data_IF_111067668996
#
_entry.id   IF_111067668996
#
_cell.length_a   1.000
_cell.length_b   1.000
_cell.length_c   1.000
_cell.angle_alpha   90.00
_cell.angle_beta   90.00
_cell.angle_gamma   90.00
#
_symmetry.space_group_name_H-M   'P 1'
#
loop_
_entity.id
_entity.type
_entity.pdbx_description
1 polymer ?
#
# COMPACT_ATOMS: atom_id res chain seq x y z
N UNK A 1 -50.14 0.38 -4.91
CA UNK A 1 -51.40 0.82 -5.73
C UNK A 1 -51.74 -0.01 -6.89
N UNK A 2 -50.54 -1.00 -6.56
CA UNK A 2 -51.42 -2.38 -8.15
C UNK A 2 -50.94 -3.45 -7.55
N UNK A 3 -51.71 -4.52 -6.70
CA UNK A 3 -52.30 -5.65 -6.59
C UNK A 3 -50.82 -6.31 -6.86
N UNK A 4 -50.92 -6.69 -7.96
CA UNK A 4 -50.53 -7.67 -9.19
C UNK A 4 -48.91 -7.43 -9.21
N UNK A 5 -48.35 -6.25 -8.70
CA UNK A 5 -47.05 -5.74 -8.22
C UNK A 5 -46.25 -6.00 -7.38
N UNK A 6 -46.91 -6.47 -5.93
CA UNK A 6 -46.53 -6.73 -4.61
C UNK A 6 -46.03 -8.35 -4.88
N UNK A 7 -46.10 -9.27 -5.70
CA UNK A 7 -45.28 -10.37 -5.31
C UNK A 7 -44.07 -10.42 -6.74
N UNK A 8 -43.98 -9.18 -7.32
CA UNK A 8 -42.45 -8.87 -8.11
C UNK A 8 -41.77 -8.15 -7.23
N UNK A 9 -42.28 -7.34 -6.78
CA UNK A 9 -41.29 -5.93 -5.75
C UNK A 9 -41.42 -6.56 -4.48
N UNK A 10 -41.86 -7.15 -3.85
CA UNK A 10 -42.03 -7.24 -2.42
C UNK A 10 -40.58 -7.89 -2.01
N UNK A 11 -39.61 -8.69 -3.16
CA UNK A 11 -38.27 -8.63 -2.68
C UNK A 11 -37.26 -7.82 -2.73
N UNK A 12 -37.85 -6.68 -3.64
CA UNK A 12 -36.83 -5.11 -3.09
C UNK A 12 -37.39 -3.93 -3.08
N UNK A 13 -38.55 -4.47 -1.84
CA UNK A 13 -39.12 -3.41 -0.85
C UNK A 13 -40.36 -2.26 -1.65
N UNK A 14 -40.58 -2.86 -2.71
CA UNK A 14 -41.38 -1.83 -3.50
C UNK A 14 -40.99 -1.14 -4.79
N UNK A 15 -38.97 -1.08 -4.60
CA UNK A 15 -38.75 -0.98 -5.66
C UNK A 15 -38.43 -1.64 -7.24
N UNK A 16 -38.41 -1.33 -8.35
CA UNK A 16 -37.82 -1.73 -9.46
C UNK A 16 -36.68 -1.92 -9.51
N UNK A 17 -35.56 -2.74 -9.22
CA UNK A 17 -34.07 -3.12 -9.14
C UNK A 17 -33.35 -3.85 -10.05
N UNK A 18 -34.16 -4.69 -10.49
CA UNK A 18 -33.79 -5.28 -12.01
C UNK A 18 -34.64 -5.71 -12.96
N UNK A 19 -33.84 -5.75 -14.44
CA UNK A 19 -34.23 -6.15 -15.48
C UNK A 19 -35.61 -7.33 -15.55
N UNK A 20 -35.07 -8.17 -15.04
CA UNK A 20 -36.19 -9.59 -14.35
C UNK A 20 -37.66 -9.19 -14.17
N UNK A 21 -37.83 -8.17 -13.13
CA UNK A 21 -39.13 -7.68 -12.28
C UNK A 21 -39.46 -6.79 -13.33
N UNK A 22 -38.96 -5.97 -14.55
CA UNK A 22 -39.69 -5.44 -15.57
C UNK A 22 -40.32 -6.27 -16.69
N UNK A 23 -39.00 -7.44 -17.01
CA UNK A 23 -40.22 -8.86 -17.65
C UNK A 23 -41.08 -8.86 -17.36
N UNK A 24 -41.22 -9.78 -16.06
CA UNK A 24 -42.45 -9.43 -15.47
C UNK A 24 -43.43 -9.32 -14.89
N UNK A 25 -43.66 -7.62 -14.77
CA UNK A 25 -44.09 -6.83 -14.66
C UNK A 25 -45.26 -6.92 -16.33
N UNK A 26 -43.91 -7.04 -17.04
CA UNK A 26 -45.02 -6.55 -18.35
C UNK A 26 -45.76 -7.96 -18.63
N UNK A 27 -45.23 -8.68 -18.56
CA UNK A 27 -46.08 -10.64 -18.57
C UNK A 27 -47.42 -10.55 -17.65
N UNK A 28 -46.63 -10.26 -16.33
CA UNK A 28 -48.55 -10.62 -15.31
C UNK A 28 -48.99 -9.10 -15.26
N UNK A 29 -48.52 -8.24 -15.85
CA UNK A 29 -49.87 -7.07 -15.93
C UNK A 29 -50.21 -6.88 -17.52
N UNK A 30 -49.67 -7.01 -18.69
CA UNK A 30 -50.41 -7.02 -19.75
C UNK A 30 -50.22 -8.14 -20.26
N UNK A 31 -50.11 -9.15 -19.87
CA UNK A 31 -50.17 -10.35 -21.03
C UNK A 31 -48.78 -10.94 -21.95
N UNK A 32 -47.97 -9.77 -21.41
CA UNK A 32 -46.77 -10.58 -22.36
C UNK A 32 -46.46 -11.76 -22.71
N UNK A 33 -46.14 -12.56 -23.73
CA UNK A 33 -45.26 -13.81 -23.58
C UNK A 33 -44.13 -13.51 -23.33
N UNK A 34 -43.03 -14.29 -22.99
CA UNK A 34 -41.89 -14.44 -22.01
C UNK A 34 -40.76 -14.04 -23.25
N UNK A 35 -40.58 -14.24 -24.10
CA UNK A 35 -40.19 -13.71 -25.77
C UNK A 35 -40.03 -12.19 -26.22
N UNK A 36 -41.72 -11.79 -25.87
CA UNK A 36 -42.12 -10.27 -25.88
C UNK A 36 -41.38 -9.49 -24.44
N UNK A 37 -41.12 -10.24 -23.49
CA UNK A 37 -40.81 -9.12 -22.51
C UNK A 37 -39.28 -8.99 -22.45
N UNK A 38 -38.98 -10.23 -23.61
CA UNK A 38 -37.34 -9.88 -23.47
C UNK A 38 -36.79 -8.78 -24.35
N UNK A 39 -37.25 -8.46 -25.23
CA UNK A 39 -37.95 -7.22 -26.42
C UNK A 39 -37.91 -6.50 -25.81
N UNK A 40 -38.50 -5.85 -24.70
CA UNK A 40 -39.32 -4.82 -23.88
C UNK A 40 -38.47 -4.61 -23.34
N UNK A 41 -37.16 -5.07 -22.55
CA UNK A 41 -36.57 -5.21 -22.22
C UNK A 41 -34.84 -4.60 -22.62
N UNK A 42 -34.86 -5.45 -23.53
CA UNK A 42 -34.09 -4.81 -24.64
C UNK A 42 -34.06 -3.61 -25.67
N UNK A 43 -35.32 -3.66 -25.36
CA UNK A 43 -35.67 -2.04 -26.27
C UNK A 43 -35.17 -1.05 -25.01
N UNK A 44 -35.51 -0.70 -23.96
CA UNK A 44 -35.27 -0.31 -22.96
C UNK A 44 -33.55 0.14 -22.33
N UNK A 45 -33.15 -0.95 -22.39
CA UNK A 45 -31.43 -1.14 -22.24
C UNK A 45 -31.01 -0.19 -23.26
N UNK A 46 -31.16 -0.29 -24.72
CA UNK A 46 -30.91 0.55 -25.66
C UNK A 46 -31.34 1.67 -25.94
N UNK A 47 -31.89 2.08 -25.03
CA UNK A 47 -32.91 3.50 -25.08
C UNK A 47 -33.58 3.55 -26.57
N UNK A 48 -33.99 2.66 -27.09
CA UNK A 48 -34.72 2.88 -28.24
C UNK A 48 -35.86 3.72 -28.16
N UNK A 49 -36.55 4.90 -27.82
CA UNK A 49 -37.51 5.98 -27.28
C UNK A 49 -38.84 5.28 -28.47
N UNK A 50 -38.51 5.32 -29.78
CA UNK A 50 -39.70 5.27 -31.09
C UNK A 50 -40.13 3.11 -30.60
N UNK A 51 -39.43 2.46 -29.99
CA UNK A 51 -39.80 1.12 -29.67
C UNK A 51 -40.78 0.80 -28.61
N UNK A 52 -39.70 2.36 -27.47
CA UNK A 52 -40.61 2.47 -26.23
C UNK A 52 -41.99 2.55 -26.24
N UNK A 53 -42.13 3.63 -26.69
CA UNK A 53 -43.44 4.39 -27.08
C UNK A 53 -44.43 3.59 -27.53
N UNK A 54 -43.57 2.57 -28.92
CA UNK A 54 -44.81 1.74 -29.19
C UNK A 54 -45.32 0.72 -28.39
N UNK A 55 -44.57 0.63 -27.19
CA UNK A 55 -44.55 -1.03 -26.19
C UNK A 55 -45.31 -0.15 -24.88
N UNK A 56 -45.30 0.55 -25.15
CA UNK A 56 -45.96 1.91 -23.83
C UNK A 56 -47.85 1.77 -23.99
N UNK A 57 -47.82 1.88 -25.62
CA UNK A 57 -49.42 1.72 -26.03
C UNK A 57 -49.91 0.00 -26.12
N UNK A 58 -48.86 -0.86 -26.19
CA UNK A 58 -49.24 -1.93 -26.50
C UNK A 58 -49.35 -2.75 -25.07
N UNK A 59 -48.39 -1.98 -24.09
CA UNK A 59 -48.38 -2.16 -22.91
C UNK A 59 -50.01 -2.14 -22.14
N UNK A 60 -50.67 -0.53 -22.02
CA UNK A 60 -51.71 -0.08 -21.93
C UNK A 60 -52.65 -0.89 -22.15
N UNK A 61 -52.75 -0.44 -23.63
CA UNK A 61 -54.05 -0.77 -24.53
C UNK A 61 -54.19 -2.42 -24.75
N UNK A 62 -53.21 -3.08 -25.20
CA UNK A 62 -52.98 -4.07 -25.81
C UNK A 62 -52.76 -3.89 -26.94
N UNK A 63 -52.67 -5.08 -27.84
CA UNK A 63 -52.26 -5.27 -29.27
C UNK A 63 -53.01 -6.49 -29.36
N UNK A 64 -53.99 -7.12 -30.55
CA UNK A 64 -54.74 -8.29 -30.57
C UNK A 64 -54.03 -8.83 -31.77
N UNK A 65 -53.34 -8.05 -32.41
CA UNK A 65 -52.24 -8.29 -33.97
C UNK A 65 -51.28 -8.99 -33.37
N UNK A 66 -50.01 -8.56 -32.37
CA UNK A 66 -48.98 -9.11 -31.40
C UNK A 66 -49.21 -10.00 -30.34
N UNK A 67 -50.79 -10.61 -30.01
CA UNK A 67 -51.30 -11.29 -29.18
C UNK A 67 -51.00 -10.77 -27.40
N UNK A 68 -51.07 -9.45 -27.47
CA UNK A 68 -51.18 -8.92 -25.98
C UNK A 68 -51.97 -8.40 -25.66
N UNK A 69 -52.68 -8.51 -24.12
CA UNK A 69 -54.10 -8.09 -23.89
C UNK A 69 -54.49 -6.47 -23.56
N UNK A 70 -53.01 -6.48 -23.08
CA UNK A 70 -52.66 -4.91 -22.53
C UNK A 70 -53.32 -5.35 -20.48
N UNK A 71 -53.30 -3.91 -19.70
CA UNK A 71 -52.99 -3.81 -18.99
C UNK A 71 -54.80 -3.54 -18.61
N UNK A 72 -55.46 -2.63 -19.41
CA UNK A 72 -56.74 -2.32 -19.26
C UNK A 72 -57.88 -3.85 -19.36
N UNK A 73 -57.55 -4.25 -19.96
CA UNK A 73 -58.11 -5.90 -20.29
C UNK A 73 -58.00 -6.82 -19.05
N UNK A 74 -57.10 -6.42 -18.33
CA UNK A 74 -56.37 -6.90 -16.67
C UNK A 74 -56.85 -6.45 -16.25
N UNK A 75 -57.94 -5.60 -16.11
CA UNK A 75 -58.25 -4.58 -14.49
C UNK A 75 -57.37 -3.90 -14.20
N UNK A 76 -56.37 -3.08 -15.19
CA UNK A 76 -55.54 -2.02 -14.09
C UNK A 76 -55.96 -0.86 -14.88
N UNK A 77 -56.66 0.81 -14.04
CA UNK A 77 -56.43 1.79 -14.44
C UNK A 77 -55.57 2.22 -15.33
N UNK A 78 -56.18 2.52 -16.37
CA UNK A 78 -55.41 3.40 -17.40
C UNK A 78 -54.06 4.65 -16.83
N UNK A 79 -54.25 4.76 -16.05
CA UNK A 79 -53.89 6.39 -15.24
C UNK A 79 -52.38 5.05 -14.60
N UNK A 80 -53.26 4.17 -13.65
CA UNK A 80 -52.04 3.58 -12.95
C UNK A 80 -51.13 2.60 -13.72
N UNK A 81 -51.03 2.44 -15.30
CA UNK A 81 -50.70 1.41 -15.93
C UNK A 81 -49.67 2.12 -16.75
N UNK A 82 -49.84 3.54 -17.13
CA UNK A 82 -48.85 4.44 -17.48
C UNK A 82 -48.21 4.88 -16.59
N UNK A 83 -48.68 5.26 -15.54
CA UNK A 83 -47.60 5.56 -14.19
C UNK A 83 -46.02 4.17 -14.06
N UNK A 84 -47.04 3.20 -14.09
CA UNK A 84 -46.16 1.86 -13.85
C UNK A 84 -45.04 1.76 -15.57
N UNK A 85 -45.60 2.27 -16.61
CA UNK A 85 -44.75 2.31 -17.41
C UNK A 85 -43.36 3.80 -17.57
N UNK A 86 -43.55 4.37 -16.77
CA UNK A 86 -42.88 5.57 -16.79
C UNK A 86 -42.05 5.05 -15.34
N UNK A 87 -42.20 4.41 -14.43
CA UNK A 87 -41.01 3.87 -13.33
C UNK A 87 -40.26 3.06 -14.16
N UNK A 88 -41.19 1.87 -14.95
CA UNK A 88 -39.88 1.10 -15.67
C UNK A 88 -38.90 1.81 -16.74
N UNK A 89 -39.84 3.26 -17.48
CA UNK A 89 -38.52 3.74 -18.53
C UNK A 89 -37.43 4.43 -17.36
N UNK A 90 -38.28 5.26 -16.52
CA UNK A 90 -36.86 5.70 -15.57
C UNK A 90 -36.01 4.81 -15.68
N UNK A 91 -36.33 3.55 -14.83
CA UNK A 91 -35.67 2.79 -14.42
C UNK A 91 -34.69 2.13 -15.01
N UNK A 92 -35.05 2.16 -16.32
CA UNK A 92 -34.17 1.40 -17.77
C UNK A 92 -32.96 1.55 -17.87
N UNK A 93 -32.59 3.56 -17.51
CA UNK A 93 -31.54 3.88 -17.39
C UNK A 93 -30.82 3.20 -16.60
N UNK A 94 -30.63 2.65 -15.29
CA UNK A 94 -29.98 1.99 -14.08
C UNK A 94 -30.27 0.46 -13.85
N UNK A 95 -30.94 -0.09 -15.05
CA UNK A 95 -31.43 -1.50 -14.46
C UNK A 95 -30.21 -2.34 -14.63
N UNK A 96 -30.24 -3.12 -13.84
CA UNK A 96 -29.43 -4.26 -13.45
C UNK A 96 -29.82 -5.76 -13.82
N UNK A 97 -28.93 -6.45 -14.08
CA UNK A 97 -29.40 -7.78 -14.45
C UNK A 97 -29.27 -8.53 -12.63
N UNK A 98 -30.19 -9.15 -12.49
CA UNK A 98 -30.45 -10.68 -11.20
C UNK A 98 -28.93 -11.52 -10.72
N UNK A 99 -29.35 -12.09 -11.77
CA UNK A 99 -28.61 -13.32 -12.47
C UNK A 99 -27.27 -13.14 -12.06
N UNK A 100 -26.78 -11.82 -12.76
CA UNK A 100 -25.46 -11.05 -12.66
C UNK A 100 -24.67 -11.16 -11.13
N UNK A 101 -26.08 -9.99 -10.27
CA UNK A 101 -25.61 -9.78 -8.97
C UNK A 101 -25.47 -11.13 -8.04
N UNK A 102 -26.61 -12.13 -8.52
CA UNK A 102 -26.20 -13.46 -7.73
C UNK A 102 -25.25 -13.61 -7.87
N UNK A 103 -24.51 -14.32 -8.86
CA UNK A 103 -23.47 -14.59 -9.07
C UNK A 103 -22.46 -13.76 -8.52
N UNK A 104 -22.03 -12.33 -8.81
CA UNK A 104 -21.24 -11.56 -7.55
C UNK A 104 -21.49 -11.68 -6.08
N UNK A 105 -22.89 -11.88 -5.82
CA UNK A 105 -22.90 -12.01 -4.50
C UNK A 105 -22.52 -13.40 -3.84
N UNK A 106 -22.28 -14.36 -4.83
CA UNK A 106 -21.62 -15.56 -4.69
C UNK A 106 -20.12 -15.57 -4.47
N UNK A 107 -19.46 -14.63 -5.00
CA UNK A 107 -18.13 -14.23 -5.33
C UNK A 107 -17.80 -13.29 -3.95
N UNK A 108 -18.52 -12.41 -3.76
CA UNK A 108 -18.26 -11.72 -2.41
C UNK A 108 -18.33 -12.58 -1.23
N UNK A 109 -19.21 -13.17 -1.25
CA UNK A 109 -19.49 -14.25 0.05
C UNK A 109 -18.17 -15.32 0.17
N UNK A 110 -17.60 -15.57 -0.83
CA UNK A 110 -16.31 -16.40 -0.99
C UNK A 110 -15.27 -15.75 -0.17
N UNK A 111 -14.85 -14.12 -1.15
CA UNK A 111 -14.08 -13.74 -0.82
C UNK A 111 -14.31 -13.36 0.75
N UNK A 112 -15.15 -12.54 1.55
CA UNK A 112 -15.43 -12.48 2.87
C UNK A 112 -15.16 -13.63 3.97
N UNK A 113 -15.42 -14.64 3.16
CA UNK A 113 -15.57 -16.03 3.96
C UNK A 113 -13.61 -16.45 3.81
N UNK A 114 -13.06 -16.55 2.90
CA UNK A 114 -11.95 -16.85 2.93
C UNK A 114 -11.06 -15.95 4.18
N UNK A 115 -11.22 -14.56 3.85
CA UNK A 115 -10.95 -13.40 4.60
C UNK A 115 -10.49 -13.43 5.82
N UNK A 116 -12.09 -14.12 6.61
CA UNK A 116 -12.30 -14.46 7.85
C UNK A 116 -11.61 -15.65 7.88
N UNK A 117 -11.70 -16.97 8.07
CA UNK A 117 -11.45 -17.86 8.21
C UNK A 117 -9.65 -18.15 7.64
N UNK A 118 -9.03 -17.65 6.82
CA UNK A 118 -8.07 -17.99 6.08
C UNK A 118 -6.71 -16.53 5.90
N UNK A 119 -7.35 -15.50 6.91
CA UNK A 119 -6.78 -14.15 6.53
C UNK A 119 -4.97 -13.97 5.63
N UNK A 120 -4.57 -15.09 6.01
CA UNK A 120 -3.33 -15.08 5.68
C UNK A 120 -2.81 -15.60 4.38
N UNK A 121 -3.59 -16.42 3.99
CA UNK A 121 -3.37 -17.21 2.60
C UNK A 121 -4.55 -15.78 2.03
N UNK A 122 -5.48 -15.65 2.22
CA UNK A 122 -6.24 -14.98 1.41
C UNK A 122 -5.78 -13.33 0.62
N UNK A 123 -4.96 -13.14 2.01
CA UNK A 123 -4.10 -11.77 1.43
C UNK A 123 -2.50 -11.81 1.20
N UNK A 124 -2.33 -13.05 1.34
CA UNK A 124 -0.90 -13.72 0.29
C UNK A 124 -1.19 -13.79 -1.22
N UNK A 125 -2.30 -13.95 -1.33
CA UNK A 125 -2.80 -14.55 -3.07
C UNK A 125 -3.26 -13.28 -3.82
N UNK A 126 -4.06 -12.01 -2.27
CA UNK A 126 -4.25 -10.89 -3.14
C UNK A 126 -3.31 -10.38 -3.18
N UNK A 127 -2.01 -10.18 -2.24
CA UNK A 127 -0.98 -9.44 -2.82
C UNK A 127 -0.25 -10.23 -4.03
N UNK A 128 -0.19 -11.41 -4.61
CA UNK A 128 0.39 -12.10 -5.60
C UNK A 128 -0.29 -11.43 -6.98
N UNK A 129 -2.17 -11.34 -6.72
CA UNK A 129 -2.70 -10.98 -8.28
C UNK A 129 -2.49 -9.53 -8.55
N UNK A 130 -1.56 -8.39 -7.74
CA UNK A 130 -1.41 -7.31 -7.83
C UNK A 130 0.42 -7.29 -7.57
N UNK A 131 1.08 -8.11 -7.69
CA UNK A 131 2.80 -8.19 -7.33
C UNK A 131 3.12 -6.83 -8.82
N UNK A 132 3.07 -7.08 -9.76
CA UNK A 132 3.42 -5.88 -10.42
C UNK A 132 2.84 -4.47 -9.83
N UNK A 133 2.34 -4.38 -9.37
CA UNK A 133 2.05 -2.80 -8.87
C UNK A 133 2.31 -2.23 -7.34
N UNK A 134 3.23 -2.21 -7.26
CA UNK A 134 4.24 -1.48 -5.87
C UNK A 134 2.87 -0.84 -4.82
N UNK A 135 2.74 0.29 -5.60
CA UNK A 135 1.52 0.71 -4.39
C UNK A 135 0.53 0.02 -4.15
N UNK A 136 -0.19 -0.75 -4.60
CA UNK A 136 -1.53 -1.48 -4.00
C UNK A 136 -0.46 -2.94 -3.10
N UNK A 137 0.50 -3.03 -3.55
CA UNK A 137 1.00 -4.04 -2.52
C UNK A 137 1.41 -3.40 -1.30
N UNK A 138 2.05 -2.05 -1.30
CA UNK A 138 2.11 -1.29 -0.33
C UNK A 138 1.15 -1.16 0.95
N UNK A 139 -0.25 -0.68 -0.09
CA UNK A 139 -1.22 -0.90 0.97
C UNK A 139 -1.68 -1.75 1.19
N UNK A 140 -2.13 -2.86 0.81
CA UNK A 140 -2.11 -4.35 1.56
C UNK A 140 -1.19 -4.86 2.32
N UNK A 141 0.07 -4.45 2.18
CA UNK A 141 1.34 -4.90 3.48
C UNK A 141 0.55 -4.01 4.65
N UNK A 142 -0.14 -2.63 4.42
CA UNK A 142 -0.77 -2.09 5.48
C UNK A 142 -1.47 -2.47 6.24
N UNK A 143 -2.76 -3.24 5.43
CA UNK A 143 -3.63 -3.76 5.78
C UNK A 143 -3.37 -5.24 6.30
N UNK A 144 -2.43 -5.52 6.04
CA UNK A 144 -1.86 -7.00 6.90
C UNK A 144 -1.08 -6.49 8.26
N UNK A 145 -0.85 -5.38 8.22
CA UNK A 145 -0.41 -4.60 9.71
C UNK A 145 -1.38 -4.83 10.85
N UNK A 146 -2.03 -3.86 10.13
CA UNK A 146 -3.92 -3.46 11.24
C UNK A 146 -4.20 -5.41 11.10
N UNK A 147 -4.36 -6.32 10.09
CA UNK A 147 -4.52 -7.36 10.75
C UNK A 147 -3.93 -8.23 11.77
N UNK A 148 -2.77 -7.69 12.18
CA UNK A 148 -1.73 -8.22 12.91
C UNK A 148 -1.03 -9.86 12.27
N UNK A 149 -0.73 -9.74 10.52
CA UNK A 149 -0.26 -10.47 10.07
C UNK A 149 1.45 -9.75 9.66
N UNK A 150 2.16 -10.51 10.27
CA UNK A 150 3.64 -10.45 9.71
C UNK A 150 3.58 -10.86 8.56
N UNK A 151 4.55 -9.70 7.70
CA UNK A 151 4.97 -9.96 6.77
C UNK A 151 6.84 -10.17 6.95
N UNK A 152 7.14 -11.24 6.10
CA UNK A 152 8.83 -11.64 5.83
C UNK A 152 9.54 -11.31 5.34
N UNK A 153 10.80 -11.26 4.84
CA UNK A 153 11.61 -10.44 3.86
C UNK A 153 11.56 -11.77 2.76
N UNK A 154 12.06 -11.53 1.48
CA UNK A 154 12.25 -11.95 0.85
C UNK A 154 13.06 -13.16 1.02
N UNK A 155 13.34 -14.43 0.61
CA UNK A 155 14.33 -14.96 0.91
C UNK A 155 14.50 -16.51 0.16
N UNK A 156 16.05 -16.06 -0.86
CA UNK A 156 15.62 -17.40 -1.71
C UNK A 156 15.54 -19.20 -1.11
N UNK A 157 15.99 -19.11 -0.11
CA UNK A 157 15.63 -20.74 0.30
C UNK A 157 14.37 -21.12 0.78
N UNK A 158 13.38 -20.04 0.90
CA UNK A 158 11.93 -20.09 1.41
C UNK A 158 10.63 -19.70 0.56
N UNK A 159 11.36 -18.49 -0.29
CA UNK A 159 10.51 -17.40 -1.52
C UNK A 159 10.10 -18.62 -2.59
N UNK A 160 9.02 -17.90 -2.61
CA UNK A 160 8.43 -18.34 -4.06
C UNK A 160 8.20 -17.16 -4.98
N UNK A 161 7.60 -17.38 -6.28
CA UNK A 161 7.08 -16.29 -7.10
C UNK A 161 6.55 -15.35 -6.34
N UNK A 162 5.35 -15.75 -6.48
CA UNK A 162 4.46 -14.80 -5.34
C UNK A 162 4.57 -14.72 -3.74
N UNK A 163 3.61 -13.67 -3.11
CA UNK A 163 3.58 -13.69 -1.67
C UNK A 163 3.11 -15.78 -1.18
N UNK A 164 3.57 -15.87 -0.17
CA UNK A 164 3.02 -17.32 0.37
C UNK A 164 3.41 -17.53 1.63
N UNK A 165 2.63 -18.28 2.41
CA UNK A 165 2.51 -18.28 3.74
C UNK A 165 3.50 -19.07 4.23
N UNK A 166 4.15 -18.36 5.13
CA UNK A 166 5.55 -19.24 5.37
C UNK A 166 5.72 -18.77 7.64
N UNK A 167 4.83 -20.40 8.11
CA UNK A 167 4.75 -20.44 9.62
C UNK A 167 4.10 -19.74 9.67
N UNK A 168 2.74 -18.97 9.34
CA UNK A 168 1.31 -18.01 9.83
C UNK A 168 1.64 -16.68 9.52
N UNK A 169 2.90 -16.56 8.71
CA UNK A 169 3.10 -15.29 8.39
C UNK A 169 3.10 -15.01 7.00
N UNK A 170 3.81 -13.90 6.21
CA UNK A 170 3.21 -13.66 4.96
C UNK A 170 4.69 -13.71 4.09
N UNK A 171 5.47 -14.62 3.49
CA UNK A 171 6.78 -14.56 3.06
C UNK A 171 6.69 -13.38 1.70
N UNK A 172 7.05 -12.32 1.51
CA UNK A 172 7.79 -11.72 0.42
C UNK A 172 7.84 -12.15 -0.87
N UNK A 173 7.17 -12.41 -1.95
CA UNK A 173 7.27 -12.80 -3.08
C UNK A 173 8.51 -12.16 -3.81
N UNK A 174 9.29 -13.23 -4.40
CA UNK A 174 10.39 -13.06 -5.07
C UNK A 174 10.52 -12.20 -6.56
N UNK A 175 9.36 -12.34 -7.32
CA UNK A 175 8.85 -11.73 -8.53
C UNK A 175 8.52 -10.11 -8.14
N UNK A 176 8.19 -9.66 -6.58
CA UNK A 176 8.55 -8.50 -6.29
C UNK A 176 9.41 -7.44 -6.05
N UNK A 177 10.72 -8.33 -6.36
CA UNK A 177 12.09 -7.11 -6.26
C UNK A 177 12.36 -6.75 -7.30
N UNK A 178 12.72 -6.09 -8.27
CA UNK A 178 12.69 -4.90 -9.24
C UNK A 178 13.62 -5.61 -9.81
N UNK A 179 13.81 -5.71 -10.99
CA UNK A 179 14.97 -6.17 -12.22
C UNK A 179 14.95 -7.48 -12.29
N UNK A 180 13.97 -8.80 -11.34
CA UNK A 180 14.59 -9.95 -10.92
C UNK A 180 12.92 -10.87 -12.02
N UNK A 181 13.46 -11.23 -13.49
CA UNK A 181 12.44 -11.61 -13.78
C UNK A 181 12.10 -13.12 -13.71
N UNK A 182 10.56 -13.46 -13.88
CA UNK A 182 9.97 -15.07 -13.56
C UNK A 182 10.58 -15.87 -14.55
N UNK A 183 11.74 -16.00 -15.13
CA UNK A 183 12.88 -17.40 -16.08
C UNK A 183 14.02 -17.43 -14.53
N UNK A 184 14.14 -15.83 -14.23
CA UNK A 184 15.24 -16.24 -12.90
C UNK A 184 14.44 -16.48 -11.82
N UNK A 185 13.72 -16.34 -11.32
CA UNK A 185 12.74 -16.95 -9.98
C UNK A 185 12.14 -18.44 -10.20
N UNK A 186 11.83 -18.98 -11.50
CA UNK A 186 11.43 -20.20 -12.01
C UNK A 186 12.76 -21.07 -11.53
N UNK A 187 13.55 -20.97 -11.99
CA UNK A 187 14.83 -21.22 -12.54
C UNK A 187 15.22 -21.58 -10.72
N UNK A 188 15.68 -20.78 -10.02
CA UNK A 188 16.07 -20.61 -8.47
C UNK A 188 15.10 -21.78 -8.20
N UNK A 189 13.89 -21.71 -8.15
CA UNK A 189 13.15 -22.47 -7.40
C UNK A 189 13.41 -23.46 -7.77
N UNK A 190 13.04 -24.15 -8.96
CA UNK A 190 13.20 -25.30 -9.75
C UNK A 190 14.69 -26.05 -9.46
N UNK A 191 15.78 -25.40 -9.07
CA UNK A 191 16.78 -25.50 -8.46
C UNK A 191 17.63 -25.96 -7.25
N UNK A 192 16.85 -25.46 -6.39
CA UNK A 192 16.37 -25.24 -4.73
C UNK A 192 15.32 -26.78 -4.38
N UNK A 193 14.94 -27.04 -5.63
CA UNK A 193 13.66 -28.05 -5.16
C UNK A 193 14.47 -29.23 -5.58
N UNK A 194 15.57 -29.53 -6.29
CA UNK A 194 15.81 -30.38 -7.14
C UNK A 194 17.65 -31.24 -6.31
N UNK A 195 18.08 -29.88 -5.57
CA UNK A 195 19.25 -29.71 -5.26
C UNK A 195 19.39 -29.78 -3.74
N UNK A 196 18.16 -29.27 -2.56
CA UNK A 196 18.24 -28.64 -1.77
C UNK A 196 18.81 -27.24 -1.42
N UNK A 197 18.42 -26.58 -0.38
CA UNK A 197 18.42 -24.83 0.05
C UNK A 197 20.08 -24.84 -0.38
N UNK A 198 19.94 -23.40 -0.81
CA UNK A 198 21.84 -22.77 -0.80
C UNK A 198 21.78 -22.53 0.00
N UNK A 199 23.73 -22.85 0.46
CA UNK A 199 24.44 -22.57 1.29
C UNK A 199 25.46 -21.90 1.76
N UNK A 200 25.68 -20.95 0.09
CA UNK A 200 26.27 -19.95 0.33
C UNK A 200 26.11 -18.78 -0.99
N UNK A 201 26.35 -17.58 -1.14
CA UNK A 201 26.40 -16.82 -2.15
C UNK A 201 27.71 -17.34 -3.05
N UNK A 202 28.15 -18.03 -2.96
CA UNK A 202 29.23 -18.98 -3.91
C UNK A 202 28.61 -20.13 -4.42
N UNK A 203 27.82 -21.01 -3.67
CA UNK A 203 26.79 -21.77 -4.46
C UNK A 203 25.77 -21.21 -4.76
N UNK A 204 24.88 -20.50 -4.58
CA UNK A 204 23.77 -19.73 -5.11
C UNK A 204 24.54 -19.19 -6.48
N UNK A 205 25.36 -18.01 -6.99
CA UNK A 205 25.59 -18.01 -7.87
C UNK A 205 26.13 -19.09 -9.17
N UNK A 206 27.09 -19.90 -8.57
CA UNK A 206 27.47 -21.03 -9.14
C UNK A 206 26.22 -22.28 -10.04
N UNK A 207 25.22 -22.18 -8.87
CA UNK A 207 24.17 -23.17 -9.22
C UNK A 207 23.09 -21.81 -10.49
N UNK A 208 23.55 -20.99 -10.39
CA UNK A 208 22.18 -20.14 -11.10
C UNK A 208 23.30 -19.75 -12.11
N UNK A 209 24.69 -20.47 -12.60
CA UNK A 209 25.20 -19.54 -13.56
C UNK A 209 25.01 -19.40 -15.14
N UNK A 210 24.76 -18.31 -16.03
CA UNK A 210 23.76 -18.08 -17.19
C UNK A 210 22.49 -17.82 -17.08
N UNK A 211 21.80 -18.21 -15.65
CA UNK A 211 20.40 -17.59 -15.75
C UNK A 211 19.92 -16.27 -14.82
N UNK A 212 20.92 -15.82 -14.02
CA UNK A 212 21.14 -14.71 -13.01
C UNK A 212 22.70 -13.73 -13.50
N UNK A 213 21.82 -12.83 -13.35
CA UNK A 213 23.19 -11.72 -13.66
C UNK A 213 23.68 -11.11 -12.63
N UNK A 214 24.66 -9.90 -12.81
CA UNK A 214 24.78 -9.13 -11.82
C UNK A 214 23.89 -8.30 -11.10
N UNK A 215 23.64 -8.08 -11.72
CA UNK A 215 22.19 -6.81 -11.56
C UNK A 215 20.95 -7.64 -10.67
N UNK A 216 20.60 -9.11 -11.03
CA UNK A 216 19.81 -9.93 -10.34
C UNK A 216 20.07 -10.15 -8.95
N UNK A 217 21.81 -10.51 -8.53
CA UNK A 217 22.25 -10.97 -7.70
C UNK A 217 22.28 -9.22 -6.92
N UNK A 218 22.86 -7.79 -7.43
CA UNK A 218 22.73 -7.21 -6.76
C UNK A 218 21.42 -6.40 -5.67
N UNK A 219 20.38 -6.40 -6.30
CA UNK A 219 18.98 -6.54 -6.14
C UNK A 219 18.35 -7.88 -5.26
N UNK A 220 19.16 -8.85 -5.34
CA UNK A 220 18.70 -9.86 -4.12
C UNK A 220 19.43 -9.26 -3.17
N UNK A 221 20.56 -9.54 -2.66
CA UNK A 221 21.17 -8.74 -1.49
C UNK A 221 20.59 -7.53 -1.37
N UNK A 222 20.22 -6.46 -2.13
CA UNK A 222 19.65 -5.22 -1.64
C UNK A 222 18.27 -5.28 -0.66
N UNK A 223 17.43 -6.21 -1.73
CA UNK A 223 16.17 -6.87 -1.14
C UNK A 223 16.44 -7.49 0.34
N UNK A 224 17.80 -7.88 0.99
CA UNK A 224 17.67 -9.19 1.73
C UNK A 224 17.08 -10.31 1.55
N UNK A 225 17.38 -10.73 0.36
CA UNK A 225 16.90 -12.17 -0.02
C UNK A 225 17.86 -12.99 0.30
N UNK A 226 19.20 -12.64 0.34
CA UNK A 226 20.25 -13.55 0.63
C UNK A 226 20.52 -13.40 2.36
N UNK A 227 19.94 -12.71 3.00
CA UNK A 227 20.27 -12.71 4.25
C UNK A 227 20.30 -14.23 4.94
N UNK A 228 19.66 -14.95 4.45
CA UNK A 228 19.63 -16.72 4.77
C UNK A 228 20.74 -17.51 4.51
N UNK A 229 21.89 -16.90 4.26
CA UNK A 229 23.21 -16.93 3.65
C UNK A 229 24.00 -15.84 4.68
N UNK A 230 25.29 -17.02 4.61
CA UNK A 230 26.58 -16.28 5.74
C UNK A 230 26.88 -15.03 5.18
N UNK A 231 27.24 -14.60 6.06
CA UNK A 231 27.80 -13.00 5.64
C UNK A 231 26.37 -11.78 5.80
N UNK A 232 26.96 -10.66 5.85
CA UNK A 232 25.96 -9.77 6.01
C UNK A 232 25.70 -8.93 4.87
N UNK A 233 25.15 -7.96 4.07
CA UNK A 233 24.58 -7.30 3.16
C UNK A 233 25.99 -6.92 2.36
N UNK A 234 26.56 -5.99 2.84
CA UNK A 234 27.53 -5.28 2.42
C UNK A 234 28.58 -6.04 2.26
N UNK A 235 28.97 -7.26 3.02
CA UNK A 235 29.77 -8.18 2.78
C UNK A 235 29.95 -9.04 1.52
N UNK A 236 28.55 -9.47 0.94
CA UNK A 236 28.58 -10.02 -0.05
C UNK A 236 28.46 -9.12 -1.41
N UNK A 237 27.98 -7.41 -1.09
CA UNK A 237 27.96 -6.57 -2.09
C UNK A 237 29.14 -6.12 -2.74
N UNK A 238 30.91 -6.52 -1.83
CA UNK A 238 31.50 -6.39 -1.98
C UNK A 238 32.12 -7.27 -2.92
N UNK A 239 31.84 -8.69 -2.69
CA UNK A 239 32.51 -9.85 -3.55
C UNK A 239 32.07 -10.33 -4.55
N UNK A 240 30.27 -9.93 -4.71
CA UNK A 240 29.49 -10.91 -5.37
C UNK A 240 30.22 -10.80 -7.21
N UNK A 241 30.35 -9.59 -7.30
CA UNK A 241 30.98 -9.22 -8.60
C UNK A 241 32.51 -10.03 -9.03
N UNK A 242 33.14 -10.43 -7.88
CA UNK A 242 34.33 -10.90 -8.16
C UNK A 242 33.84 -12.88 -8.21
N UNK A 243 33.13 -13.15 -7.30
CA UNK A 243 32.32 -14.34 -7.53
C UNK A 243 31.86 -15.48 -9.32
N UNK A 244 31.30 -14.40 -9.63
CA UNK A 244 30.49 -14.13 -10.80
C UNK A 244 31.44 -13.83 -11.68
N UNK A 245 32.31 -13.18 -11.79
CA UNK A 245 33.61 -13.03 -12.99
C UNK A 245 34.54 -14.68 -12.44
N UNK A 246 34.79 -15.22 -11.45
CA UNK A 246 35.62 -16.10 -11.50
C UNK A 246 34.86 -17.44 -11.66
N UNK A 247 33.50 -17.47 -11.50
CA UNK A 247 33.04 -19.07 -12.04
C UNK A 247 32.52 -18.87 -13.52
N UNK A 248 32.60 -17.27 -14.15
CA UNK A 248 32.70 -17.40 -15.56
C UNK A 248 33.75 -17.75 -16.14
N UNK A 249 34.73 -17.50 -15.41
CA UNK A 249 36.34 -17.83 -16.41
C UNK A 249 36.25 -19.45 -16.19
N UNK A 250 35.64 -19.77 -14.95
CA UNK A 250 36.01 -21.14 -14.63
C UNK A 250 35.87 -22.00 -15.85
N UNK A 251 34.34 -21.56 -15.85
CA UNK A 251 33.42 -22.56 -16.88
C UNK A 251 33.88 -22.49 -18.28
N UNK A 252 34.66 -21.07 -19.05
CA UNK A 252 35.15 -20.74 -19.89
C UNK A 252 36.51 -21.60 -20.29
N UNK A 253 37.41 -21.92 -19.16
CA UNK A 253 38.44 -22.64 -18.81
C UNK A 253 38.16 -24.03 -19.12
N UNK A 254 37.05 -24.78 -18.56
CA UNK A 254 36.83 -26.32 -18.94
C UNK A 254 36.26 -26.31 -20.33
N UNK A 255 35.26 -25.54 -21.10
CA UNK A 255 34.95 -25.50 -22.08
C UNK A 255 35.87 -25.66 -23.29
N UNK A 256 37.23 -25.06 -22.77
CA UNK A 256 38.66 -24.90 -23.88
C UNK A 256 39.38 -26.52 -23.63
N UNK A 257 38.80 -27.22 -22.83
CA UNK A 257 39.33 -28.61 -22.42
C UNK A 257 40.97 -28.29 -21.96
N UNK A 258 41.50 -26.95 -21.32
CA UNK A 258 42.59 -26.77 -20.52
C UNK A 258 41.75 -27.29 -18.99
N UNK A 259 42.73 -28.22 -18.76
CA UNK A 259 42.95 -28.74 -17.12
C UNK A 259 43.48 -27.02 -16.79
N UNK A 260 42.60 -26.05 -15.57
CA UNK A 260 42.32 -25.61 -14.50
C UNK A 260 43.82 -26.20 -13.93
N UNK A 261 44.89 -24.87 -13.47
CA UNK A 261 46.20 -25.11 -12.98
C UNK A 261 45.64 -25.89 -11.04
N UNK A 262 44.09 -25.04 -11.13
CA UNK A 262 43.26 -25.36 -10.07
C UNK A 262 42.78 -27.17 -9.75
N UNK A 263 42.58 -27.77 -11.09
CA UNK A 263 42.66 -29.19 -10.98
C UNK A 263 43.57 -29.90 -10.74
N UNK A 264 44.90 -29.63 -10.31
CA UNK A 264 46.59 -30.15 -10.15
C UNK A 264 46.67 -29.93 -8.54
N UNK A 265 46.42 -28.70 -7.92
CA UNK A 265 46.29 -28.47 -6.51
C UNK A 265 45.52 -29.18 -5.49
N UNK A 266 45.89 -29.94 -4.89
CA UNK A 266 45.17 -30.23 -3.76
C UNK A 266 44.75 -30.04 -2.77
N UNK A 267 43.28 -30.82 -2.48
CA UNK A 267 42.06 -29.80 -1.85
C UNK A 267 42.08 -28.89 -0.53
N UNK A 268 43.13 -29.17 0.02
CA UNK A 268 43.83 -27.54 0.93
C UNK A 268 44.64 -26.49 0.59
N UNK A 269 44.78 -26.64 -0.66
CA UNK A 269 45.49 -25.47 -1.64
C UNK A 269 44.31 -25.04 -1.79
N UNK A 270 43.61 -25.50 -2.19
CA UNK A 270 42.16 -24.56 -2.81
C UNK A 270 41.54 -24.04 -1.94
N UNK A 271 41.20 -23.75 -1.04
CA UNK A 271 40.98 -23.04 0.16
C UNK A 271 41.88 -21.70 0.57
N UNK A 272 42.45 -21.75 -0.15
CA UNK A 272 43.71 -20.59 0.04
C UNK A 272 43.43 -19.54 -1.36
N UNK A 273 43.10 -19.88 -2.42
CA UNK A 273 41.78 -19.20 -3.41
C UNK A 273 40.84 -18.92 -3.33
N UNK A 274 40.02 -19.37 -2.37
CA UNK A 274 38.30 -18.83 -2.07
C UNK A 274 38.54 -17.78 -2.31
N UNK A 275 37.39 -16.95 -2.42
CA UNK A 275 37.39 -15.47 -2.30
C UNK A 275 36.82 -15.32 -0.58
N UNK A 276 37.42 -15.40 0.23
CA UNK A 276 36.73 -14.84 1.32
C UNK A 276 35.91 -13.31 1.75
N UNK A 277 35.59 -13.57 2.68
CA UNK A 277 34.37 -12.72 3.04
C UNK A 277 34.58 -11.36 3.51
N UNK A 278 35.01 -10.36 3.39
CA UNK A 278 36.09 -9.39 3.85
C UNK A 278 35.18 -9.07 5.55
N UNK A 279 36.08 -8.53 6.20
CA UNK A 279 36.30 -8.02 7.81
C UNK A 279 35.05 -6.70 7.48
N UNK A 280 34.08 -6.54 7.38
CA UNK A 280 33.46 -5.24 7.04
C UNK A 280 32.15 -5.40 7.75
N UNK A 281 31.78 -4.32 8.73
CA UNK A 281 30.45 -4.45 9.51
C UNK A 281 29.01 -3.80 8.18
N UNK A 282 28.12 -4.12 8.78
CA UNK A 282 27.09 -3.99 7.83
C UNK A 282 26.62 -2.58 7.59
N UNK A 283 26.06 -2.63 6.68
CA UNK A 283 25.25 -0.74 6.22
C UNK A 283 24.65 -0.79 7.35
N UNK A 284 24.41 1.07 7.67
CA UNK A 284 23.68 1.27 8.42
C UNK A 284 22.24 1.35 8.24
N UNK A 285 21.23 1.16 8.92
CA UNK A 285 20.11 0.92 9.00
C UNK A 285 19.19 1.81 8.24
N UNK A 286 19.79 3.12 8.04
CA UNK A 286 19.06 4.26 7.10
C UNK A 286 19.45 3.59 5.55
N UNK A 287 20.85 2.98 5.36
CA UNK A 287 20.73 2.83 4.07
C UNK A 287 20.67 1.21 3.41
N UNK A 288 20.25 0.58 4.49
CA UNK A 288 19.53 -0.87 4.39
C UNK A 288 18.00 -0.39 4.22
N UNK A 289 17.41 0.71 4.36
CA UNK A 289 15.62 0.77 4.28
C UNK A 289 15.77 1.28 3.06
N UNK A 290 16.83 2.08 2.97
CA UNK A 290 17.24 2.98 1.21
C UNK A 290 16.99 1.73 -0.13
N UNK A 291 17.33 0.61 0.32
CA UNK A 291 17.94 -0.23 -0.55
C UNK A 291 16.59 -1.17 -0.45
N UNK A 292 16.14 -1.37 0.15
CA UNK A 292 14.75 -1.87 0.34
C UNK A 292 13.35 -1.41 -0.15
N UNK A 293 13.84 0.04 0.03
CA UNK A 293 12.53 1.50 -0.92
C UNK A 293 12.81 1.34 -2.19
N UNK A 294 14.00 1.15 -2.72
CA UNK A 294 14.61 1.18 -4.09
C UNK A 294 14.25 -0.07 -4.51
N UNK A 295 14.33 -1.30 -4.21
CA UNK A 295 14.09 -2.81 -4.83
C UNK A 295 13.05 -3.47 -4.58
N UNK A 296 12.30 -2.51 -3.43
CA UNK A 296 11.34 -3.84 -3.01
C UNK A 296 9.53 -2.30 -3.36
N UNK A 297 10.43 -1.00 -3.52
CA UNK A 297 9.05 0.03 -3.16
C UNK A 297 8.42 0.00 -2.07
N UNK A 298 9.12 -0.50 -0.81
CA UNK A 298 8.37 -0.07 0.51
C UNK A 298 9.71 -0.79 1.48
N UNK A 299 9.87 0.14 2.66
CA UNK A 299 10.55 -0.45 3.67
C UNK A 299 9.98 -1.24 4.70
N UNK A 300 10.54 -2.59 4.46
CA UNK A 300 10.09 -4.18 5.10
C UNK A 300 10.78 -4.02 6.38
N UNK A 301 11.96 -3.87 6.91
CA UNK A 301 13.04 -4.21 7.94
C UNK A 301 12.58 -3.03 8.96
N UNK A 302 11.81 -2.22 8.31
CA UNK A 302 11.72 -0.90 9.73
C UNK A 302 10.63 0.19 8.82
N UNK A 303 10.95 1.49 9.44
CA UNK A 303 10.70 2.58 8.95
C UNK A 303 11.90 3.72 9.66
N UNK A 304 11.94 4.41 8.05
CA UNK A 304 13.25 5.64 8.78
C UNK A 304 12.38 6.71 9.61
N UNK A 305 11.19 6.82 9.92
CA UNK A 305 11.06 7.53 11.29
C UNK A 305 10.68 6.96 12.31
N UNK A 306 11.12 5.53 12.50
CA UNK A 306 11.24 4.68 13.62
C UNK A 306 11.55 5.53 15.20
N UNK A 307 12.96 5.93 14.53
CA UNK A 307 14.15 6.48 15.36
C UNK A 307 13.15 8.03 15.97
N UNK A 308 12.00 8.32 15.67
CA UNK A 308 11.50 9.91 15.44
C UNK A 308 10.40 9.58 16.35
N UNK A 309 9.97 8.35 16.42
CA UNK A 309 8.50 7.97 17.37
C UNK A 309 7.87 9.39 18.17
N UNK A 310 9.43 9.08 19.02
CA UNK A 310 9.10 9.47 20.65
C UNK A 310 8.82 11.29 20.24
N UNK A 311 9.84 11.84 19.86
CA UNK A 311 9.41 13.56 19.10
C UNK A 311 8.25 13.51 18.40
N UNK A 312 7.57 12.94 17.41
CA UNK A 312 6.60 13.10 16.94
C UNK A 312 5.41 12.83 17.41
N UNK A 313 5.54 12.02 18.58
CA UNK A 313 4.36 11.96 19.78
C UNK A 313 4.13 12.83 20.45
N UNK A 314 5.08 13.81 20.67
CA UNK A 314 5.16 14.88 21.02
C UNK A 314 4.29 16.16 20.43
N UNK A 315 5.25 15.99 19.64
CA UNK A 315 5.17 17.42 18.75
C UNK A 315 3.71 17.57 17.60
N UNK A 316 3.45 16.34 17.31
CA UNK A 316 2.16 16.32 16.53
C UNK A 316 1.08 16.86 17.00
N UNK A 317 -0.08 17.25 16.32
CA UNK A 317 -1.47 16.97 17.38
C UNK A 317 -2.94 15.96 16.16
N UNK A 318 -2.22 15.61 15.03
CA UNK A 318 -2.76 15.06 14.55
C UNK A 318 -1.91 14.11 13.77
N UNK A 319 -2.39 12.73 13.03
CA UNK A 319 -1.58 11.66 12.20
C UNK A 319 -1.94 11.81 11.14
N UNK A 320 -1.50 11.21 9.52
CA UNK A 320 -1.64 11.01 8.66
C UNK A 320 -3.27 10.27 8.22
N UNK A 321 -2.91 8.86 9.11
CA UNK A 321 -4.40 8.36 9.47
C UNK A 321 -5.54 9.02 9.80
N UNK A 322 -5.75 10.20 10.16
CA UNK A 322 -6.81 10.46 10.77
C UNK A 322 -7.32 12.01 9.63
N UNK A 323 -6.81 11.93 8.71
CA UNK A 323 -7.19 12.32 7.55
C UNK A 323 -8.20 11.41 6.41
N UNK A 324 -8.12 10.12 6.21
CA UNK A 324 -8.87 9.16 5.76
C UNK A 324 -9.92 9.49 6.58
N UNK A 325 -11.28 8.67 5.71
CA UNK A 325 -12.27 8.69 6.15
C UNK A 325 -12.19 7.03 7.30
N UNK A 326 -12.83 7.27 8.33
CA UNK A 326 -12.78 6.45 9.46
C UNK A 326 -13.66 4.94 8.87
N UNK A 327 -13.17 3.87 8.99
CA UNK A 327 -14.07 2.83 7.73
C UNK A 327 -15.05 2.02 8.94
N UNK A 328 -15.61 2.61 10.17
CA UNK A 328 -17.01 2.93 10.74
C UNK A 328 -17.55 3.76 10.37
N UNK A 329 -17.66 4.89 10.43
CA UNK A 329 -18.25 6.02 10.32
C UNK A 329 -17.93 6.44 9.03
N UNK A 330 -17.12 6.72 7.82
CA UNK A 330 -16.90 7.65 6.95
C UNK A 330 -16.68 8.76 6.85
N UNK A 331 -15.96 9.38 8.38
CA UNK A 331 -15.63 10.89 8.23
C UNK A 331 -14.25 10.41 8.87
N UNK A 332 -13.62 10.94 8.46
CA UNK A 332 -12.14 12.14 8.80
C UNK A 332 -12.66 12.26 10.50
N UNK A 333 -11.29 11.95 11.47
CA UNK A 333 -11.10 12.65 12.45
C UNK A 333 -10.67 14.05 12.37
N UNK A 334 -10.13 14.63 11.35
CA UNK A 334 -10.01 15.92 11.54
C UNK A 334 -11.19 16.37 10.34
N UNK A 335 -11.26 17.89 11.00
CA UNK A 335 -12.15 18.69 10.29
C UNK A 335 -12.07 20.04 9.68
N UNK A 336 -12.77 20.71 8.76
CA UNK A 336 -12.44 22.04 7.69
C UNK A 336 -11.83 22.55 8.25
N UNK A 337 -10.79 23.16 7.82
CA UNK A 337 -10.25 24.56 8.60
C UNK A 337 -9.43 24.32 10.22
N UNK A 338 -9.33 23.21 10.15
CA UNK A 338 -8.69 22.39 11.68
C UNK A 338 -7.21 22.80 11.24
N UNK A 339 -6.76 24.08 12.56
CA UNK A 339 -4.82 23.47 12.14
C UNK A 339 -4.15 22.72 12.96
N UNK A 340 -3.92 21.62 12.52
CA UNK A 340 -3.03 20.67 13.09
C UNK A 340 -1.12 20.43 12.81
N UNK A 341 -0.67 20.18 13.68
CA UNK A 341 0.59 19.99 13.04
C UNK A 341 0.88 18.17 12.75
N UNK A 342 1.23 17.79 11.60
CA UNK A 342 1.78 16.80 11.42
C UNK A 342 3.35 16.43 11.00
N UNK A 343 3.96 15.26 11.84
CA UNK A 343 5.27 15.07 11.53
C UNK A 343 5.23 13.81 10.24
N UNK A 344 6.30 13.82 9.56
CA UNK A 344 6.37 12.69 8.33
C UNK A 344 7.86 12.96 7.30
N UNK A 345 7.62 12.01 6.52
CA UNK A 345 8.66 12.07 5.61
C UNK A 345 7.76 12.50 4.65
N UNK A 346 8.77 13.68 3.14
CA UNK A 346 7.65 13.94 1.93
C UNK A 346 8.56 12.71 1.24
N UNK A 347 7.48 11.92 0.56
CA UNK A 347 7.78 10.88 -0.47
C UNK A 347 7.33 10.82 -1.55
N UNK A 348 6.88 11.89 -2.16
CA UNK A 348 6.64 12.50 -3.91
C UNK A 348 6.73 14.28 -3.20
N UNK A 349 6.80 14.59 -4.75
CA UNK A 349 6.62 15.98 -4.74
C UNK A 349 6.88 16.66 -6.25
N UNK A 350 4.88 16.83 -6.61
CA UNK A 350 4.95 17.66 -7.53
C UNK A 350 4.42 18.90 -7.82
N UNK A 351 5.20 19.25 -8.78
CA UNK A 351 5.56 20.85 -8.94
C UNK A 351 4.14 20.96 -10.18
N UNK A 352 3.19 21.92 -9.75
CA UNK A 352 2.55 22.09 -10.97
C UNK A 352 2.62 24.05 -10.94
N UNK A 353 1.90 24.79 -11.89
CA UNK A 353 1.51 26.24 -12.49
C UNK A 353 0.44 26.61 -12.30
N UNK A 354 0.08 28.22 -11.61
CA UNK A 354 -0.92 28.15 -11.59
C UNK A 354 -1.23 28.57 -12.65
N UNK A 355 -3.09 29.20 -13.19
CA UNK A 355 -3.28 30.12 -14.01
C UNK A 355 -2.12 31.59 -14.35
N UNK A 356 -1.69 31.77 -13.16
CA UNK A 356 -0.85 33.07 -13.15
C UNK A 356 0.61 32.65 -13.40
N UNK A 357 0.70 32.05 -13.98
CA UNK A 357 2.24 31.07 -13.77
C UNK A 357 3.06 31.09 -12.74
N UNK A 358 2.69 30.63 -11.58
CA UNK A 358 3.09 30.97 -10.28
C UNK A 358 2.93 29.46 -9.54
N UNK A 359 4.56 29.22 -9.06
CA UNK A 359 4.96 27.53 -8.67
C UNK A 359 4.58 27.22 -7.57
N UNK A 360 3.30 25.47 -7.84
CA UNK A 360 3.02 25.58 -6.97
C UNK A 360 3.43 24.29 -6.61
N UNK A 361 3.25 23.38 -5.70
CA UNK A 361 3.53 21.64 -5.06
C UNK A 361 1.93 20.83 -4.14
N UNK A 362 2.49 20.02 -4.69
CA UNK A 362 1.74 18.80 -4.28
C UNK A 362 2.73 18.22 -3.76
N UNK A 363 2.61 17.46 -2.30
CA UNK A 363 3.59 16.92 -1.54
C UNK A 363 2.63 15.84 -1.40
N UNK A 364 3.22 14.47 -0.89
CA UNK A 364 3.31 13.32 -0.07
C UNK A 364 3.30 13.13 1.31
N UNK A 365 3.06 13.29 2.15
CA UNK A 365 3.64 13.20 3.17
C UNK A 365 3.09 11.63 3.93
N UNK A 366 4.35 10.78 4.54
CA UNK A 366 4.61 9.33 5.17
C UNK A 366 4.57 9.47 6.50
N UNK A 367 3.61 9.45 7.44
CA UNK A 367 4.69 8.75 9.01
C UNK A 367 4.33 7.35 8.96
N UNK A 368 4.27 7.10 10.47
CA UNK A 368 4.56 5.30 10.78
C UNK A 368 2.79 5.09 9.99
N UNK A 369 1.74 5.36 9.93
CA UNK A 369 0.50 5.17 10.26
C UNK A 369 -0.30 5.30 8.65
N UNK A 370 0.37 6.14 8.07
CA UNK A 370 -0.19 6.17 6.36
C UNK A 370 0.71 7.56 5.68
N UNK A 371 -0.30 7.78 4.68
CA UNK A 371 -0.08 9.51 3.81
C UNK A 371 -1.49 9.93 3.99
N UNK A 372 -0.83 11.54 3.51
CA UNK A 372 -1.41 12.67 3.59
C UNK A 372 -0.81 13.64 2.82
N UNK A 373 -1.73 14.26 1.30
CA UNK A 373 -1.52 15.14 0.91
C UNK A 373 -1.46 16.39 1.27
N UNK A 374 -0.39 17.35 1.02
CA UNK A 374 -0.38 18.50 0.95
C UNK A 374 -0.73 19.51 -0.19
N UNK A 375 -0.98 20.85 -0.09
CA UNK A 375 -1.08 21.78 -1.06
C UNK A 375 -0.43 22.56 -0.56
N UNK A 376 0.67 23.27 -1.31
CA UNK A 376 1.79 24.25 -1.16
C UNK A 376 1.40 25.13 -2.02
N UNK A 377 0.94 26.37 -1.60
CA UNK A 377 0.21 27.54 -2.70
C UNK A 377 1.70 28.40 -2.76
N UNK A 378 1.47 29.34 -4.02
CA UNK A 378 3.05 29.65 -4.33
C UNK A 378 3.93 30.77 -3.43
N UNK A 379 3.11 31.63 -2.55
CA UNK A 379 3.57 32.38 -1.76
C UNK A 379 4.67 31.20 -0.53
N UNK A 380 3.81 29.82 -0.43
CA UNK A 380 4.36 29.21 0.68
C UNK A 380 5.46 28.47 0.40
N UNK A 381 5.54 27.99 -1.21
CA UNK A 381 6.53 27.40 -1.99
C UNK A 381 7.59 28.07 -1.73
N UNK A 382 7.67 29.35 -1.99
CA UNK A 382 8.89 30.20 -2.56
C UNK A 382 9.78 30.69 -0.59
N UNK A 383 8.86 30.53 -0.14
CA UNK A 383 9.52 30.20 1.21
C UNK A 383 10.19 29.04 1.73
N UNK A 384 9.60 28.19 1.36
CA UNK A 384 9.77 26.82 2.16
C UNK A 384 10.72 25.61 1.34
N UNK A 385 10.47 26.14 -0.25
CA UNK A 385 11.02 24.97 -1.15
C UNK A 385 12.26 24.28 -0.64
N UNK A 386 13.10 25.31 -0.06
CA UNK A 386 14.54 24.22 0.55
C UNK A 386 14.13 23.19 1.40
N UNK A 387 13.18 22.95 2.16
CA UNK A 387 12.80 22.14 3.20
C UNK A 387 11.81 21.48 2.66
N UNK A 388 11.60 21.63 1.50
CA UNK A 388 10.24 20.75 0.99
C UNK A 388 10.73 19.52 -0.04
N UNK A 389 11.42 19.33 -0.20
CA UNK A 389 12.21 17.95 -1.19
C UNK A 389 11.81 16.41 -0.50
N UNK A 390 11.77 15.78 -1.61
CA UNK A 390 11.75 14.14 -1.30
C UNK A 390 12.69 13.78 -0.39
N UNK A 391 12.35 12.93 0.40
CA UNK A 391 12.92 12.10 1.80
C UNK A 391 13.56 13.26 2.64
N UNK A 392 13.44 14.60 2.59
CA UNK A 392 13.07 14.90 3.68
C UNK A 392 11.73 15.24 5.15
N UNK A 393 12.53 14.99 6.02
CA UNK A 393 11.64 14.44 7.74
C UNK A 393 11.36 15.83 7.84
N UNK A 394 10.16 15.93 8.04
CA UNK A 394 9.27 17.45 8.02
C UNK A 394 8.66 17.61 8.98
N UNK A 395 8.37 18.59 10.60
CA UNK A 395 6.85 19.12 10.81
C UNK A 395 6.21 19.99 10.34
N UNK A 396 5.35 19.53 9.40
CA UNK A 396 4.20 20.80 9.10
C UNK A 396 3.35 21.20 9.51
N UNK A 397 3.02 22.39 9.39
CA UNK A 397 1.76 22.92 10.38
C UNK A 397 1.15 23.79 9.27
N UNK A 398 -0.14 23.24 9.24
CA UNK A 398 -1.44 23.63 8.32
C UNK A 398 -2.45 23.73 8.71
N UNK A 399 -3.80 23.92 7.37
CA UNK A 399 -4.71 23.86 7.96
C UNK A 399 -5.54 22.56 6.92
N UNK A 400 -6.26 21.98 7.64
CA UNK A 400 -7.35 21.36 6.70
C UNK A 400 -8.01 21.56 5.66
N UNK A 401 -7.80 21.02 5.10
CA UNK A 401 -9.12 20.84 3.76
C UNK A 401 -9.94 19.39 3.73
N UNK A 402 -10.97 19.55 3.92
CA UNK A 402 -12.23 18.52 3.92
C UNK A 402 -12.66 18.60 2.56
N UNK A 403 -13.03 18.01 1.76
CA UNK A 403 -14.09 17.97 0.70
C UNK A 403 -15.02 16.70 0.72
N UNK A 404 -16.44 17.00 1.17
CA UNK A 404 -17.30 15.64 1.13
C UNK A 404 -16.78 14.79 0.26
N UNK A 405 -16.98 13.03 0.41
CA UNK A 405 -16.48 11.92 -0.20
C UNK A 405 -15.03 11.98 -0.45
N UNK A 406 -14.34 12.79 0.06
CA UNK A 406 -12.74 12.82 -0.29
C UNK A 406 -12.00 12.46 0.70
N UNK A 407 -10.63 11.67 0.99
CA UNK A 407 -9.62 12.31 1.84
C UNK A 407 -9.05 13.55 2.24
N UNK A 408 -8.98 13.91 3.21
CA UNK A 408 -8.87 15.19 3.67
C UNK A 408 -7.11 16.04 3.05
N UNK A 409 -7.40 16.57 2.90
CA UNK A 409 -5.82 17.48 3.10
C UNK A 409 -5.82 17.97 3.33
N UNK A 410 -3.99 18.72 3.50
CA UNK A 410 -3.57 19.71 4.40
C UNK A 410 -2.97 21.13 3.52
N UNK A 411 -3.61 22.33 3.83
CA UNK A 411 -2.95 23.58 3.08
C UNK A 411 -1.52 23.67 4.19
N UNK A 412 -0.48 23.66 3.53
CA UNK A 412 1.06 23.68 4.31
C UNK A 412 1.04 25.43 4.47
N UNK A 413 1.54 25.79 5.48
CA UNK A 413 1.46 27.14 6.36
C UNK A 413 3.16 27.09 7.05
N UNK A 414 3.32 26.17 7.37
CA UNK A 414 4.83 26.59 8.15
C UNK A 414 5.43 24.87 8.35
N UNK A 415 6.75 24.90 7.75
CA UNK A 415 8.08 23.59 7.71
C UNK A 415 8.77 24.25 8.63
N UNK A 416 9.35 22.81 9.41
CA UNK A 416 10.64 22.78 10.36
C UNK A 416 11.09 21.35 9.71
N UNK A 417 12.00 21.32 9.69
CA UNK A 417 13.17 20.04 9.71
C UNK A 417 13.28 19.35 11.58
N UNK A 418 13.17 18.03 10.73
CA UNK A 418 13.36 17.14 12.04
C UNK A 418 14.29 17.38 12.74
N UNK A 419 15.29 17.04 11.92
CA UNK A 419 17.09 18.08 12.54
C UNK A 419 17.36 19.52 12.89
N UNK A 420 15.92 20.45 12.70
CA UNK A 420 16.42 21.70 13.68
C UNK A 420 15.53 21.64 15.12
N UNK A 421 15.42 20.57 15.37
CA UNK A 421 14.33 20.38 16.90
C UNK A 421 15.67 20.50 18.15
N UNK A 422 15.39 21.64 18.87
CA UNK A 422 16.49 21.67 19.61
C UNK A 422 16.84 20.41 20.83
N UNK A 423 17.60 20.09 20.76
CA UNK A 423 17.58 18.76 21.45
C UNK A 423 17.77 18.71 22.86
N UNK A 424 17.19 18.67 24.08
CA UNK A 424 17.57 18.88 25.63
C UNK A 424 17.71 17.53 26.30
N UNK A 425 18.46 17.95 26.95
CA UNK A 425 19.02 16.82 27.91
C UNK A 425 18.31 17.28 29.41
N UNK A 426 17.15 16.26 29.67
CA UNK A 426 16.76 16.86 31.05
C UNK A 426 17.37 15.63 32.23
N UNK A 427 17.82 16.60 33.44
CA UNK A 427 18.34 16.01 34.30
C UNK A 427 17.72 16.48 35.62
N UNK A 428 16.88 15.32 36.36
CA UNK A 428 15.66 15.54 37.06
C UNK A 428 16.42 15.55 38.30
N UNK A 429 16.46 15.80 39.59
CA UNK A 429 16.92 16.26 41.14
C UNK A 429 15.71 15.92 41.72
N UNK A 430 16.02 15.18 43.13
CA UNK A 430 14.98 15.20 43.62
C UNK A 430 14.53 16.71 44.42
N UNK A 431 15.24 17.42 45.02
CA UNK A 431 15.47 18.90 45.26
C UNK A 431 16.38 19.49 45.01
N UNK A 432 16.89 21.10 45.43
CA UNK A 432 17.43 21.82 45.47
C UNK A 432 18.65 21.40 46.27
N UNK A 433 18.70 20.62 47.72
CA UNK A 433 19.70 20.07 48.58
C UNK A 433 20.41 19.11 47.37
N UNK A 434 19.88 18.58 47.04
CA UNK A 434 20.62 17.14 45.77
C UNK A 434 20.95 17.83 44.98
N UNK A 435 20.15 18.54 44.03
CA UNK A 435 21.01 19.32 42.69
C UNK A 435 22.63 20.28 43.67
N UNK A 436 22.89 21.04 44.85
CA UNK A 436 23.82 21.66 45.14
C UNK A 436 24.92 20.84 45.58
N UNK A 437 24.28 19.50 45.69
CA UNK A 437 25.44 18.68 46.42
C UNK A 437 26.59 17.95 44.65
N UNK A 438 25.79 17.91 43.47
CA UNK A 438 26.07 16.95 42.49
C UNK A 438 26.31 18.34 41.50
N UNK A 439 25.83 19.59 41.70
CA UNK A 439 26.10 20.52 40.67
C UNK A 439 27.68 20.84 40.48
N UNK A 440 28.56 20.33 41.57
CA UNK A 440 29.81 20.74 40.48
C UNK A 440 30.50 19.58 40.11
N UNK A 441 30.00 18.62 40.45
CA UNK A 441 30.39 16.84 39.51
C UNK A 441 29.62 17.06 38.38
N UNK A 442 28.34 17.58 38.07
CA UNK A 442 27.72 17.71 36.68
C UNK A 442 28.34 18.62 36.08
N UNK A 443 28.58 19.81 36.62
CA UNK A 443 29.17 20.89 35.40
C UNK A 443 30.38 19.93 34.99
N UNK A 444 31.43 19.69 35.35
CA UNK A 444 32.94 18.86 35.49
C UNK A 444 32.53 17.70 34.29
N UNK A 445 31.60 16.90 34.66
CA UNK A 445 31.26 15.95 33.65
C UNK A 445 30.43 16.43 32.20
N UNK A 446 29.68 17.85 32.12
CA UNK A 446 29.24 18.54 30.77
C UNK A 446 30.27 19.25 29.96
N UNK A 447 31.47 19.92 31.15
CA UNK A 447 32.63 20.56 30.19
C UNK A 447 33.72 19.47 29.24
N UNK A 448 33.52 18.25 30.01
CA UNK A 448 34.25 17.05 29.35
C UNK A 448 33.44 16.19 28.37
N UNK A 449 31.68 16.77 27.86
CA UNK A 449 31.19 16.18 26.88
C UNK A 449 31.44 17.23 25.49
N UNK A 450 31.31 16.13 24.17
CA UNK A 450 31.44 17.35 22.84
C UNK A 450 30.34 17.64 22.36
N UNK A 451 29.09 17.57 23.38
CA UNK A 451 27.66 17.39 22.65
C UNK A 451 27.09 19.02 22.26
N UNK A 452 26.07 19.32 21.98
CA UNK A 452 25.38 20.45 21.43
C UNK A 452 23.77 20.71 21.91
N UNK A 453 23.41 19.87 22.86
CA UNK A 453 22.02 19.37 22.92
C UNK A 453 22.17 20.18 23.99
N UNK A 454 21.03 21.40 24.70
CA UNK A 454 21.04 22.22 25.93
C UNK A 454 20.49 21.15 26.81
N UNK A 455 21.33 21.75 28.12
CA UNK A 455 20.98 20.66 29.25
C UNK A 455 20.14 21.29 29.77
N UNK A 456 18.92 20.82 30.64
CA UNK A 456 18.09 21.50 31.24
C UNK A 456 17.92 20.94 32.77
N UNK A 457 17.63 21.64 34.05
CA UNK A 457 17.74 21.01 35.19
C UNK A 457 16.35 21.31 35.47
N UNK A 458 16.11 20.03 36.17
CA UNK A 458 14.73 19.65 36.54
C UNK A 458 14.25 19.49 38.51
N UNK A 459 13.84 20.10 38.81
CA UNK A 459 13.56 20.61 40.49
C UNK A 459 11.95 19.83 40.86
N UNK A 460 12.23 18.39 41.21
CA UNK A 460 11.11 17.47 41.04
C UNK A 460 9.94 18.20 42.20
N UNK A 461 10.57 18.87 43.37
CA UNK A 461 9.84 19.01 44.70
C UNK A 461 9.09 20.86 44.24
N UNK A 462 9.86 21.44 43.54
CA UNK A 462 9.04 22.34 43.48
C UNK A 462 8.67 23.09 41.67
N UNK A 463 9.01 22.12 41.33
CA UNK A 463 8.72 21.94 39.80
C UNK A 463 9.08 23.05 38.61
N UNK A 464 10.57 23.44 39.67
CA UNK A 464 11.69 24.19 38.60
C UNK A 464 12.03 23.83 37.76
N UNK A 465 12.38 25.00 36.60
CA UNK A 465 13.33 24.82 35.71
C UNK A 465 14.48 25.35 35.79
N UNK A 466 15.83 24.70 35.61
CA UNK A 466 17.08 26.03 35.25
C UNK A 466 17.47 24.91 33.72
N UNK A 467 17.57 26.17 32.90
CA UNK A 467 18.52 25.75 31.80
C UNK A 467 19.68 26.33 32.29
N UNK A 468 20.78 25.31 31.35
CA UNK A 468 22.21 26.02 31.37
C UNK A 468 22.37 26.70 30.91
N UNK A 469 23.21 27.58 30.19
CA UNK A 469 24.10 28.46 29.36
C UNK A 469 24.47 27.33 27.93
N UNK A 470 25.01 27.98 27.01
CA UNK A 470 25.41 27.13 26.00
C UNK A 470 26.64 27.38 26.19
N UNK A 471 27.56 26.26 26.03
CA UNK A 471 28.55 25.95 26.14
C UNK A 471 29.17 24.76 27.35
N UNK A 472 28.31 24.36 27.99
CA UNK A 472 28.40 23.32 28.96
C UNK A 472 28.21 22.18 28.22
#
# INVERSE_FOLDING_TARGET
DCPQLEPILKPTYGCIVYQEQVMQIVRNLAGYTLGRSDLVRRAMSKKKAAVMEKERQNFVYGNEAEGVPGCIANGIPEQTANKIYDDMIDFAKYAFNKSHAAAYAVVSYQTAFLKYYYPVEFMAALMTSVIEMPIKVAEYIQVCRKMNIKILPPDVNRGAYGFSVDNGAIRYGLSAIKSVGRPVINALVEEREANGEYRSLKDFIERLTGTVNKRAIENFIKAGALDCLEGNRRQKMVVYSQIVDSIAQEKKNSFAGQMSLFDLVGEEDKKDYEIRMPDVEEYDKDMILGFEKDVLGIYLSGHPLEKYRNIMEKMISARTIDFQPDDETGIPKVYDGQKVIIGGMITEKTIKYTRNNKVMAFLTVEDLMGTVEIVVFPRDYEKWQTLINEDARVFIQGRVNAEDDKPSKLILEKVRAFDDIPREIWIQFKDREDYAQKEQELLNYLRGSVGTSAVVIYLKDVKAIKRLPAGY
#
